data_IF_290188516357
#
_entry.id   IF_290188516357
#
_cell.length_a   1.000
_cell.length_b   1.000
_cell.length_c   1.000
_cell.angle_alpha   90.00
_cell.angle_beta   90.00
_cell.angle_gamma   90.00
#
_symmetry.space_group_name_H-M   'P 1'
#
loop_
_entity.id
_entity.type
_entity.pdbx_description
1 polymer ?
#
# COMPACT_ATOMS: atom_id res chain seq x y z
N UNK A 1 52.57 -40.35 -34.76
CA UNK A 1 52.69 -39.56 -35.89
C UNK A 1 51.41 -39.76 -36.92
N UNK A 2 50.10 -39.11 -36.58
CA UNK A 2 49.01 -39.21 -37.51
C UNK A 2 48.54 -37.75 -37.03
N UNK A 3 47.12 -37.35 -38.17
CA UNK A 3 47.20 -35.64 -38.33
C UNK A 3 46.18 -34.87 -37.42
N UNK A 4 46.24 -34.12 -37.80
CA UNK A 4 44.80 -33.31 -36.77
C UNK A 4 43.84 -33.20 -37.96
N UNK A 5 42.58 -33.41 -37.82
CA UNK A 5 41.45 -33.35 -38.81
C UNK A 5 40.91 -32.09 -39.06
N UNK A 6 40.94 -31.29 -40.29
CA UNK A 6 40.47 -29.98 -40.63
C UNK A 6 38.78 -30.07 -40.37
N UNK A 7 38.07 -29.28 -39.91
CA UNK A 7 36.69 -29.03 -39.38
C UNK A 7 37.14 -27.83 -40.76
N UNK A 8 36.38 -27.71 -41.46
CA UNK A 8 35.48 -27.11 -42.78
C UNK A 8 34.21 -26.29 -41.91
N UNK A 9 34.38 -25.26 -42.30
CA UNK A 9 33.01 -24.49 -41.45
C UNK A 9 32.44 -23.91 -43.15
N UNK A 10 31.20 -24.21 -43.47
CA UNK A 10 30.55 -23.58 -44.83
C UNK A 10 30.59 -22.00 -44.75
N UNK A 11 31.14 -21.40 -45.45
CA UNK A 11 30.75 -19.95 -45.76
C UNK A 11 29.47 -19.97 -46.77
N UNK A 12 28.57 -19.12 -45.89
CA UNK A 12 27.24 -18.56 -46.26
C UNK A 12 27.37 -17.34 -46.45
N UNK A 13 28.14 -16.50 -47.74
CA UNK A 13 27.89 -15.24 -47.59
C UNK A 13 26.50 -14.86 -47.96
N UNK A 14 25.78 -14.43 -47.24
CA UNK A 14 24.53 -13.90 -47.61
C UNK A 14 24.14 -12.38 -47.24
N UNK A 15 25.00 -11.37 -48.43
CA UNK A 15 24.42 -10.07 -48.41
C UNK A 15 22.77 -9.34 -48.09
N UNK A 16 22.97 -8.63 -46.61
CA UNK A 16 21.74 -7.80 -46.69
C UNK A 16 21.91 -6.91 -47.83
N UNK A 17 20.65 -6.76 -48.50
CA UNK A 17 20.47 -5.72 -49.27
C UNK A 17 20.00 -4.78 -48.67
N UNK A 18 20.24 -3.58 -49.13
CA UNK A 18 20.06 -2.32 -48.75
C UNK A 18 18.66 -1.59 -49.36
N UNK A 19 17.39 -2.29 -49.06
CA UNK A 19 16.52 -1.48 -49.60
C UNK A 19 15.22 -1.99 -49.21
N UNK A 20 15.16 -1.36 -47.55
CA UNK A 20 14.24 -1.83 -46.53
C UNK A 20 13.92 -0.12 -45.66
N UNK A 21 14.56 0.50 -46.10
CA UNK A 21 14.94 2.57 -45.64
C UNK A 21 13.91 3.29 -45.64
N UNK A 22 13.40 3.27 -47.24
CA UNK A 22 12.66 4.34 -47.93
C UNK A 22 11.06 4.21 -47.57
N UNK A 23 10.59 3.23 -47.31
CA UNK A 23 9.38 2.89 -46.92
C UNK A 23 8.72 2.96 -45.95
N UNK A 24 9.46 2.50 -44.93
CA UNK A 24 9.09 2.69 -43.39
C UNK A 24 8.99 4.39 -43.40
N UNK A 25 9.60 5.61 -43.94
CA UNK A 25 9.54 7.04 -43.53
C UNK A 25 8.40 7.72 -44.47
N UNK A 26 8.25 6.89 -45.38
CA UNK A 26 7.06 7.60 -45.98
C UNK A 26 5.81 7.36 -45.78
N UNK A 27 5.43 5.57 -44.44
CA UNK A 27 4.50 5.22 -44.17
C UNK A 27 3.95 5.82 -42.49
N UNK A 28 5.26 6.61 -42.18
CA UNK A 28 5.04 7.80 -40.86
C UNK A 28 5.12 8.80 -41.28
N UNK A 29 5.14 9.59 -42.15
CA UNK A 29 4.77 10.75 -42.53
C UNK A 29 3.29 10.73 -43.10
N UNK A 30 2.38 9.94 -43.25
CA UNK A 30 0.91 9.65 -43.63
C UNK A 30 0.44 9.56 -42.02
N UNK A 31 0.74 9.63 -41.22
CA UNK A 31 0.00 9.14 -39.81
C UNK A 31 -0.35 10.30 -39.19
N UNK A 32 0.76 11.52 -39.19
CA UNK A 32 0.54 12.92 -38.48
C UNK A 32 -0.55 13.64 -39.08
N UNK A 33 -1.34 13.38 -40.08
CA UNK A 33 -2.41 14.06 -40.64
C UNK A 33 -3.97 13.19 -40.53
N UNK A 34 -4.51 13.27 -39.59
CA UNK A 34 -6.09 13.17 -39.22
C UNK A 34 -6.19 12.48 -37.94
N UNK A 35 -6.01 13.84 -36.84
CA UNK A 35 -7.44 14.25 -35.88
C UNK A 35 -7.03 15.04 -35.24
N UNK A 36 -7.56 16.22 -35.84
CA UNK A 36 -8.20 17.52 -34.77
C UNK A 36 -9.48 17.19 -33.98
N UNK A 37 -8.94 17.07 -32.40
CA UNK A 37 -9.82 16.91 -31.27
C UNK A 37 -11.17 17.96 -31.50
N UNK A 38 -12.34 17.41 -31.90
CA UNK A 38 -13.38 18.19 -31.68
C UNK A 38 -13.65 18.94 -30.09
N UNK A 39 -13.79 20.29 -30.46
CA UNK A 39 -14.71 21.10 -29.81
C UNK A 39 -15.40 20.34 -28.38
N UNK A 40 -14.88 20.13 -26.86
CA UNK A 40 -15.98 19.84 -25.73
C UNK A 40 -16.76 20.82 -25.36
N UNK A 41 -17.83 21.17 -25.80
CA UNK A 41 -18.82 21.90 -24.90
C UNK A 41 -18.49 21.70 -23.29
N UNK A 42 -18.19 22.48 -22.50
CA UNK A 42 -18.05 22.71 -21.05
C UNK A 42 -19.94 22.29 -20.93
N UNK A 43 -19.80 21.27 -20.16
CA UNK A 43 -21.11 20.76 -19.67
C UNK A 43 -21.56 22.00 -18.16
N UNK A 44 -22.75 22.29 -17.47
CA UNK A 44 -23.00 23.41 -16.11
C UNK A 44 -23.11 22.57 -15.73
N UNK A 45 -22.30 23.75 -14.22
CA UNK A 45 -22.22 23.00 -12.87
C UNK A 45 -23.42 22.45 -12.31
N UNK A 46 -23.58 21.14 -12.52
CA UNK A 46 -24.31 20.43 -11.31
C UNK A 46 -23.93 19.81 -10.31
N UNK A 47 -24.60 20.06 -9.40
CA UNK A 47 -23.15 19.50 -7.88
C UNK A 47 -24.13 17.84 -7.60
N UNK A 48 -23.55 16.99 -7.30
CA UNK A 48 -24.08 15.46 -6.95
C UNK A 48 -24.39 15.50 -5.91
N UNK A 49 -25.60 15.82 -5.51
CA UNK A 49 -25.45 15.41 -3.74
C UNK A 49 -25.73 14.26 -3.86
N UNK A 50 -24.58 13.98 -2.77
CA UNK A 50 -24.28 12.30 -2.50
C UNK A 50 -25.21 12.03 -1.56
N UNK A 51 -26.29 11.21 -1.58
CA UNK A 51 -26.87 10.39 -0.79
C UNK A 51 -25.76 8.77 -0.98
N UNK A 52 -24.93 8.51 0.15
CA UNK A 52 -24.90 7.25 0.43
C UNK A 52 -24.05 6.78 1.38
N UNK A 53 -25.36 7.10 2.70
CA UNK A 53 -24.96 6.43 4.00
C UNK A 53 -25.36 4.86 3.82
N UNK A 54 -24.87 4.14 3.62
CA UNK A 54 -25.20 2.92 3.95
C UNK A 54 -24.28 1.54 4.54
N UNK A 55 -24.18 1.81 5.43
CA UNK A 55 -23.30 0.99 6.43
C UNK A 55 -24.25 -0.51 5.90
N UNK A 56 -23.45 -1.76 5.99
CA UNK A 56 -23.74 -3.11 6.41
C UNK A 56 -23.83 -3.23 7.91
N UNK A 57 -25.43 -3.91 8.13
CA UNK A 57 -25.39 -3.91 9.61
C UNK A 57 -24.37 -5.18 9.97
N UNK A 58 -23.72 -5.26 11.04
CA UNK A 58 -23.07 -6.51 11.55
C UNK A 58 -23.47 -6.57 12.12
N UNK A 59 -24.06 -8.10 12.03
CA UNK A 59 -25.00 -9.42 12.55
C UNK A 59 -24.04 -9.83 13.73
N UNK A 60 -23.95 -9.46 14.60
CA UNK A 60 -23.24 -10.21 16.26
C UNK A 60 -24.32 -11.06 16.52
N UNK A 61 -23.97 -12.21 16.20
CA UNK A 61 -24.57 -13.50 17.16
C UNK A 61 -24.34 -13.56 18.51
N UNK A 62 -25.49 -13.24 19.41
CA UNK A 62 -25.60 -13.21 20.45
C UNK A 62 -26.08 -14.36 20.98
N UNK A 63 -24.78 -15.33 21.48
CA UNK A 63 -25.44 -16.79 22.22
C UNK A 63 -26.52 -16.33 23.38
N UNK A 64 -27.29 -17.47 23.48
CA UNK A 64 -28.69 -16.99 23.99
C UNK A 64 -28.05 -18.19 25.28
N UNK A 65 -27.85 -17.84 26.61
CA UNK A 65 -27.55 -18.72 27.59
C UNK A 65 -29.30 -19.12 27.56
N UNK A 66 -29.78 -20.38 28.03
CA UNK A 66 -30.98 -20.76 28.65
C UNK A 66 -30.68 -20.41 29.90
N UNK A 67 -31.18 -19.07 30.59
CA UNK A 67 -31.50 -19.05 31.82
C UNK A 67 -33.50 -19.96 32.11
N UNK A 68 -33.40 -21.13 32.68
CA UNK A 68 -34.31 -21.34 33.31
C UNK A 68 -35.34 -20.77 34.48
N UNK A 69 -36.33 -20.16 34.01
CA UNK A 69 -36.91 -19.00 34.92
C UNK A 69 -38.35 -20.03 34.81
N UNK A 70 -38.66 -19.80 36.71
CA UNK A 70 -39.74 -20.26 36.65
C UNK A 70 -41.34 -20.00 36.74
N UNK A 71 -41.98 -21.00 36.72
CA UNK A 71 -43.42 -20.70 35.81
C UNK A 71 -44.39 -20.06 37.18
N UNK A 72 -44.61 -18.60 36.32
CA UNK A 72 -45.34 -17.47 37.12
C UNK A 72 -46.38 -17.62 36.98
N UNK A 73 -47.34 -18.58 37.39
CA UNK A 73 -49.12 -18.84 38.12
C UNK A 73 -49.95 -18.10 37.13
N UNK A 74 -50.86 -18.06 36.22
CA UNK A 74 -52.21 -17.75 36.16
C UNK A 74 -52.71 -16.72 36.54
N UNK A 75 -52.15 -15.88 36.01
CA UNK A 75 -52.77 -13.90 36.23
C UNK A 75 -53.63 -13.87 34.92
N UNK A 76 -55.12 -13.33 35.62
CA UNK A 76 -56.14 -13.40 34.75
C UNK A 76 -56.24 -12.35 33.62
N UNK A 77 -57.10 -12.86 32.64
CA UNK A 77 -57.12 -12.60 31.45
C UNK A 77 -57.72 -11.00 31.41
N UNK A 78 -57.11 -9.94 31.67
CA UNK A 78 -57.36 -8.65 31.31
C UNK A 78 -57.34 -8.67 29.46
N UNK A 79 -58.73 -8.19 28.95
CA UNK A 79 -59.04 -7.43 27.88
C UNK A 79 -58.43 -6.58 27.53
N UNK A 80 -57.33 -7.09 26.41
CA UNK A 80 -56.59 -5.87 25.78
C UNK A 80 -57.02 -5.18 24.98
N UNK A 81 -58.13 -3.94 25.29
CA UNK A 81 -58.00 -2.74 24.89
C UNK A 81 -57.14 -1.97 23.59
N UNK A 82 -57.24 -2.43 22.67
CA UNK A 82 -56.28 -2.39 21.51
C UNK A 82 -56.21 -0.47 21.08
N UNK A 83 -55.60 -0.04 22.17
CA UNK A 83 -55.38 1.51 21.93
C UNK A 83 -54.43 1.75 20.55
N UNK A 84 -55.29 2.46 19.77
CA UNK A 84 -54.47 2.63 18.25
C UNK A 84 -53.61 3.72 18.36
N UNK A 85 -51.91 3.29 18.74
CA UNK A 85 -50.80 4.19 18.79
C UNK A 85 -51.08 5.38 17.61
N UNK A 86 -50.91 6.03 17.91
CA UNK A 86 -50.93 8.02 17.08
C UNK A 86 -49.68 7.77 16.54
N UNK A 87 -49.60 8.34 15.40
CA UNK A 87 -48.63 8.72 14.42
C UNK A 87 -47.25 9.43 15.11
N UNK A 88 -47.63 9.88 16.46
CA UNK A 88 -46.52 10.28 17.19
C UNK A 88 -45.78 9.62 18.18
N UNK A 89 -46.54 8.48 18.75
CA UNK A 89 -46.04 7.14 19.20
C UNK A 89 -45.26 6.66 18.26
N UNK A 90 -45.77 6.42 17.18
CA UNK A 90 -44.27 5.75 16.57
C UNK A 90 -43.04 6.37 15.83
N UNK A 91 -43.26 7.93 15.70
CA UNK A 91 -42.04 8.55 15.72
C UNK A 91 -41.11 8.71 16.62
N UNK A 92 -41.65 8.96 18.06
CA UNK A 92 -41.17 8.82 19.18
C UNK A 92 -40.27 7.40 19.52
N UNK A 93 -40.69 5.98 18.70
CA UNK A 93 -40.17 4.95 18.71
C UNK A 93 -39.33 5.27 17.61
N UNK A 94 -39.31 5.39 16.48
CA UNK A 94 -38.18 5.75 15.64
C UNK A 94 -37.29 6.48 15.99
N UNK A 95 -37.43 8.01 16.91
CA UNK A 95 -36.29 7.96 17.42
C UNK A 95 -35.84 7.63 18.53
N UNK A 96 -35.92 6.61 19.41
CA UNK A 96 -35.69 6.06 19.85
C UNK A 96 -34.42 5.18 19.79
N UNK A 97 -35.17 4.64 18.57
CA UNK A 97 -34.57 3.70 18.13
C UNK A 97 -32.70 3.89 17.27
N UNK A 98 -32.97 5.13 16.47
CA UNK A 98 -32.21 6.10 16.38
C UNK A 98 -30.66 6.81 17.39
N UNK A 99 -31.31 6.84 18.31
CA UNK A 99 -30.42 7.47 20.11
C UNK A 99 -29.61 6.35 20.02
N UNK A 100 -30.33 5.07 19.99
CA UNK A 100 -29.93 3.60 20.90
C UNK A 100 -28.65 3.65 19.63
N UNK A 101 -29.06 3.13 18.51
CA UNK A 101 -28.53 3.23 17.48
C UNK A 101 -26.95 4.09 17.36
N UNK A 102 -27.09 5.33 17.35
CA UNK A 102 -25.91 6.09 17.40
C UNK A 102 -25.19 6.00 19.20
N UNK A 103 -26.01 5.77 19.83
CA UNK A 103 -24.86 5.03 21.91
C UNK A 103 -24.55 3.71 21.30
N UNK A 104 -24.86 3.06 20.08
CA UNK A 104 -24.16 2.31 20.54
C UNK A 104 -22.80 1.74 19.28
N UNK A 105 -23.27 2.84 18.49
CA UNK A 105 -21.81 3.12 17.50
C UNK A 105 -20.64 3.87 18.20
N UNK A 106 -21.24 4.97 19.06
CA UNK A 106 -20.11 5.56 20.10
C UNK A 106 -19.16 4.72 21.00
N UNK A 107 -20.07 3.95 21.60
CA UNK A 107 -19.66 2.61 22.31
C UNK A 107 -18.53 1.68 22.00
N UNK A 108 -18.82 1.62 20.46
CA UNK A 108 -17.89 1.13 19.10
C UNK A 108 -16.59 1.49 19.25
N UNK A 109 -17.01 2.73 18.72
CA UNK A 109 -15.82 3.47 18.61
C UNK A 109 -14.95 4.06 20.05
N UNK A 110 -15.44 4.06 21.13
CA UNK A 110 -14.58 4.23 22.52
C UNK A 110 -13.87 2.56 22.46
N UNK A 111 -14.39 1.55 22.50
CA UNK A 111 -13.73 0.16 22.71
C UNK A 111 -12.50 0.00 21.57
N UNK A 112 -12.97 0.49 20.04
CA UNK A 112 -11.71 0.78 19.29
C UNK A 112 -10.70 1.54 19.69
N UNK A 113 -10.66 2.72 20.03
CA UNK A 113 -9.61 3.51 20.49
C UNK A 113 -8.92 3.11 22.34
N UNK A 114 -9.70 2.72 22.98
CA UNK A 114 -9.46 1.18 24.14
C UNK A 114 -8.43 0.99 23.67
N UNK A 115 -8.79 -0.03 22.95
CA UNK A 115 -8.37 -1.15 22.07
C UNK A 115 -6.58 -1.06 21.42
N UNK A 116 -6.82 0.14 20.75
CA UNK A 116 -5.58 0.60 19.81
C UNK A 116 -4.74 1.10 20.72
N UNK A 117 -5.05 1.66 22.06
CA UNK A 117 -4.20 2.37 23.00
C UNK A 117 -3.40 1.21 23.75
N UNK A 118 -4.31 -0.04 23.77
CA UNK A 118 -3.65 -1.38 24.60
C UNK A 118 -2.71 -2.12 23.29
N UNK A 119 -3.02 -1.54 22.79
CA UNK A 119 -2.05 -2.37 21.27
C UNK A 119 -0.75 -1.78 21.19
N UNK A 120 -0.61 -0.29 20.83
CA UNK A 120 0.38 0.50 21.56
C UNK A 120 1.12 0.59 22.73
N UNK A 121 0.35 0.60 24.34
CA UNK A 121 1.49 0.22 25.14
C UNK A 121 1.81 -1.33 25.27
N UNK A 122 1.00 -2.10 24.64
CA UNK A 122 1.71 -3.28 24.43
C UNK A 122 3.09 -3.22 23.17
N UNK A 123 2.98 -2.95 21.89
CA UNK A 123 4.39 -2.35 21.45
C UNK A 123 5.48 -1.73 22.19
N UNK A 124 4.80 -0.70 23.06
CA UNK A 124 5.64 -0.04 23.83
C UNK A 124 6.51 -0.51 25.36
N UNK A 125 6.18 -1.60 25.57
CA UNK A 125 6.46 -2.86 26.63
C UNK A 125 7.18 -3.69 26.10
N UNK A 126 7.39 -4.25 24.85
CA UNK A 126 8.18 -4.90 23.81
C UNK A 126 9.09 -3.95 23.01
N UNK A 127 8.80 -2.77 22.99
CA UNK A 127 10.21 -2.03 22.78
C UNK A 127 11.31 -1.96 24.04
N UNK A 128 10.90 -1.92 25.02
CA UNK A 128 10.95 -1.72 26.37
C UNK A 128 12.51 -3.20 26.55
N UNK A 129 11.77 -3.86 26.84
CA UNK A 129 12.62 -5.58 26.58
C UNK A 129 13.32 -5.46 25.56
N UNK A 130 13.45 -5.14 24.73
CA UNK A 130 14.34 -5.35 23.39
C UNK A 130 15.72 -4.44 24.14
N UNK A 131 15.54 -3.23 24.45
CA UNK A 131 16.69 -2.82 25.56
C UNK A 131 17.05 -2.98 26.23
N UNK A 132 16.45 -3.93 27.18
CA UNK A 132 16.73 -4.52 28.76
C UNK A 132 17.71 -5.64 28.37
N UNK A 133 17.58 -6.34 26.96
CA UNK A 133 18.59 -7.38 26.70
C UNK A 133 19.44 -7.14 26.03
N UNK A 134 19.93 -5.77 25.90
CA UNK A 134 21.18 -5.28 25.25
C UNK A 134 22.11 -4.62 26.77
N UNK A 135 21.75 -4.62 27.78
CA UNK A 135 22.61 -3.93 28.66
C UNK A 135 23.10 -4.66 30.07
N UNK A 136 23.52 -5.85 29.62
CA UNK A 136 24.25 -6.50 30.28
C UNK A 136 25.91 -6.34 29.87
N UNK A 137 26.16 -4.72 29.63
CA UNK A 137 27.17 -4.06 29.22
C UNK A 137 27.94 -3.04 30.24
N UNK A 138 28.74 -2.64 31.19
CA UNK A 138 28.91 -1.80 32.26
C UNK A 138 28.87 -0.57 31.22
N UNK A 139 27.85 0.50 31.87
CA UNK A 139 28.01 1.69 30.74
C UNK A 139 29.09 3.12 31.49
N UNK A 140 29.89 3.45 30.19
CA UNK A 140 30.16 4.75 30.42
C UNK A 140 29.99 5.75 29.43
N UNK A 141 29.57 6.93 30.42
CA UNK A 141 28.88 8.04 30.24
C UNK A 141 30.02 8.49 28.79
N UNK A 142 31.13 8.66 28.80
CA UNK A 142 32.01 9.64 28.57
C UNK A 142 32.12 9.42 26.59
N UNK A 143 31.92 8.85 26.31
CA UNK A 143 31.97 8.21 24.77
C UNK A 143 31.60 9.06 23.78
N UNK A 144 31.16 10.10 23.81
CA UNK A 144 30.95 10.78 22.92
C UNK A 144 30.85 12.03 21.90
N UNK A 145 31.83 13.09 23.02
CA UNK A 145 31.90 14.50 22.84
C UNK A 145 33.20 14.88 22.77
N UNK A 146 34.20 15.08 22.00
CA UNK A 146 35.05 15.23 21.93
C UNK A 146 34.85 16.11 20.14
N UNK A 147 35.08 17.62 20.48
CA UNK A 147 35.72 18.62 21.09
C UNK A 147 34.94 19.91 20.82
N UNK A 148 35.40 20.72 21.72
CA UNK A 148 35.21 22.63 21.14
C UNK A 148 34.37 22.73 22.28
N UNK A 149 34.53 23.28 23.83
CA UNK A 149 34.46 24.37 24.64
C UNK A 149 32.96 25.02 24.01
N UNK A 150 32.07 24.69 25.11
CA UNK A 150 30.76 24.97 25.42
C UNK A 150 29.42 24.21 26.26
N UNK A 151 29.85 22.95 26.00
CA UNK A 151 29.00 21.88 26.99
C UNK A 151 28.75 21.48 28.63
N UNK A 152 27.98 21.04 29.08
CA UNK A 152 27.27 21.84 30.67
C UNK A 152 27.29 19.91 30.63
N UNK A 153 27.51 19.79 32.42
CA UNK A 153 26.47 20.44 33.70
C UNK A 153 25.98 18.71 34.56
N UNK A 154 26.13 17.73 33.93
CA UNK A 154 25.38 16.29 34.59
C UNK A 154 26.88 15.75 35.48
N UNK A 155 26.63 15.49 36.69
CA UNK A 155 27.67 14.79 37.32
C UNK A 155 27.30 12.85 37.26
N UNK A 156 28.57 12.62 37.39
CA UNK A 156 28.25 11.17 36.60
C UNK A 156 29.43 10.72 38.55
N UNK A 157 28.67 9.51 38.78
CA UNK A 157 29.45 8.99 40.21
C UNK A 157 30.79 8.57 40.14
N UNK A 158 30.92 8.13 38.58
CA UNK A 158 32.15 7.12 38.74
C UNK A 158 33.95 7.76 37.84
N UNK A 159 33.37 9.53 37.95
CA UNK A 159 34.46 10.17 37.23
C UNK A 159 34.65 11.39 38.02
N UNK A 160 35.53 11.79 38.41
CA UNK A 160 36.41 13.00 39.06
C UNK A 160 36.10 14.38 37.89
N UNK A 161 36.32 13.93 36.75
CA UNK A 161 35.92 15.29 36.14
C UNK A 161 34.23 15.20 35.90
N UNK A 162 33.17 15.37 36.84
CA UNK A 162 32.16 15.41 36.87
C UNK A 162 31.12 15.41 35.72
N UNK A 163 31.24 16.59 35.25
CA UNK A 163 30.10 16.55 34.78
C UNK A 163 30.34 17.22 33.08
N UNK A 164 29.00 16.03 32.28
CA UNK A 164 29.23 15.94 30.95
C UNK A 164 27.96 16.46 30.53
N UNK A 165 27.13 16.52 29.23
CA UNK A 165 26.34 17.19 28.12
C UNK A 165 25.93 16.04 27.36
N UNK A 166 24.55 16.40 26.80
CA UNK A 166 23.36 15.54 25.31
C UNK A 166 23.99 15.95 24.39
N UNK A 167 24.57 17.03 23.93
CA UNK A 167 24.38 17.64 22.38
C UNK A 167 26.11 17.95 22.41
N UNK A 168 26.44 18.16 21.46
CA UNK A 168 27.83 18.36 20.89
C UNK A 168 27.84 20.28 20.87
N UNK A 169 26.43 21.04 20.50
CA UNK A 169 26.42 22.11 20.16
C UNK A 169 24.52 22.84 20.51
N UNK A 170 24.91 23.67 20.80
CA UNK A 170 23.38 23.99 20.27
C UNK A 170 22.74 24.40 19.46
N UNK A 171 23.29 24.03 17.95
CA UNK A 171 23.07 23.60 16.74
C UNK A 171 22.20 21.61 16.54
N UNK A 172 23.14 21.66 17.37
CA UNK A 172 23.23 19.87 17.61
C UNK A 172 21.79 19.27 17.91
N UNK A 173 21.63 20.24 19.61
CA UNK A 173 20.40 20.20 20.01
C UNK A 173 19.36 21.23 19.72
N UNK A 174 19.58 22.05 18.53
CA UNK A 174 17.85 22.04 17.55
C UNK A 174 17.56 21.89 16.88
N UNK A 175 18.77 20.99 15.76
CA UNK A 175 18.92 20.50 15.05
C UNK A 175 17.65 19.10 15.40
N UNK A 176 18.17 18.44 16.57
CA UNK A 176 17.42 17.19 16.99
C UNK A 176 16.02 17.90 17.47
N UNK A 177 15.83 18.98 18.15
CA UNK A 177 14.33 19.40 18.52
C UNK A 177 13.88 19.23 17.55
N UNK A 178 13.72 20.32 15.89
CA UNK A 178 13.11 20.39 15.00
C UNK A 178 12.83 18.94 14.34
N UNK A 179 13.32 18.23 14.36
CA UNK A 179 13.79 16.48 13.99
C UNK A 179 12.64 16.31 14.66
N UNK A 180 12.17 16.26 15.93
CA UNK A 180 11.26 15.51 16.85
C UNK A 180 10.03 16.72 16.42
N UNK A 181 10.14 18.00 16.20
CA UNK A 181 9.00 18.53 15.81
C UNK A 181 7.87 18.53 14.73
N UNK A 182 8.64 17.22 13.75
CA UNK A 182 7.90 17.26 12.20
C UNK A 182 6.58 16.40 12.66
N UNK A 183 6.85 15.80 13.92
CA UNK A 183 5.67 14.75 14.23
C UNK A 183 4.63 15.02 14.98
N UNK A 184 5.04 16.84 15.50
CA UNK A 184 4.06 17.03 16.56
C UNK A 184 2.80 18.74 16.10
N UNK A 185 1.97 17.93 16.46
CA UNK A 185 0.66 18.76 16.26
C UNK A 185 0.68 20.10 16.31
N UNK A 186 -0.18 20.78 15.47
CA UNK A 186 0.04 22.56 15.33
C UNK A 186 -0.08 23.20 16.75
N UNK A 187 -0.88 22.62 17.99
CA UNK A 187 -1.02 22.86 19.34
C UNK A 187 0.32 23.17 19.89
N UNK A 188 1.05 22.10 19.61
CA UNK A 188 2.44 21.71 20.45
C UNK A 188 3.73 22.96 20.04
N UNK A 189 3.50 23.40 18.30
CA UNK A 189 4.50 24.05 18.13
C UNK A 189 4.20 24.98 18.94
N UNK A 190 3.43 25.81 19.32
CA UNK A 190 3.34 27.41 20.42
C UNK A 190 3.72 27.10 20.91
N UNK A 191 3.90 25.96 22.28
CA UNK A 191 4.76 25.57 23.53
C UNK A 191 5.68 25.48 22.98
N UNK A 192 6.21 25.09 22.58
CA UNK A 192 8.08 24.42 21.58
C UNK A 192 8.69 26.03 21.35
N UNK A 193 7.67 27.01 20.51
CA UNK A 193 8.12 28.20 19.43
C UNK A 193 8.40 29.32 21.61
N UNK A 194 7.70 28.77 22.16
CA UNK A 194 7.64 29.62 23.27
C UNK A 194 8.75 29.66 24.81
N UNK A 195 8.85 28.02 24.45
CA UNK A 195 10.32 27.29 25.31
C UNK A 195 11.25 27.65 24.56
N UNK A 196 11.45 27.78 22.82
CA UNK A 196 12.12 27.86 22.85
C UNK A 196 12.49 29.45 22.56
N UNK A 197 11.97 30.42 22.66
CA UNK A 197 12.06 31.81 22.53
C UNK A 197 13.16 32.16 23.69
N UNK A 198 12.97 31.77 24.87
CA UNK A 198 14.06 32.00 25.76
C UNK A 198 15.56 31.19 25.40
N UNK A 199 15.84 30.76 24.58
CA UNK A 199 17.13 30.53 23.96
C UNK A 199 17.79 31.56 23.54
N UNK A 200 19.09 32.04 23.90
CA UNK A 200 19.56 33.16 22.83
C UNK A 200 19.76 32.62 21.88
N UNK A 201 19.55 32.99 20.46
CA UNK A 201 19.35 33.04 19.38
C UNK A 201 21.13 33.14 19.04
N UNK A 202 21.76 31.55 18.66
CA UNK A 202 23.30 31.98 18.49
C UNK A 202 23.60 32.67 17.40
N UNK A 203 24.51 33.68 18.12
CA UNK A 203 25.56 34.78 17.29
C UNK A 203 26.07 34.09 16.08
N UNK A 204 25.24 34.30 14.89
CA UNK A 204 25.81 34.12 13.84
C UNK A 204 27.37 33.96 13.78
N UNK A 205 28.02 33.15 14.31
CA UNK A 205 29.72 32.96 13.92
C UNK A 205 29.82 32.66 12.50
N UNK A 206 29.70 33.72 11.13
CA UNK A 206 29.95 32.88 10.48
C UNK A 206 31.29 33.09 9.96
N UNK A 207 31.86 31.85 10.42
CA UNK A 207 33.32 31.25 10.45
C UNK A 207 33.71 31.45 8.73
N UNK A 208 33.79 32.04 8.17
CA UNK A 208 34.41 31.73 6.67
C UNK A 208 35.75 30.82 6.98
N UNK A 209 35.95 29.32 7.49
CA UNK A 209 36.36 28.57 7.33
C UNK A 209 36.98 28.65 5.86
N UNK A 210 38.07 29.23 5.26
CA UNK A 210 38.20 29.00 3.83
C UNK A 210 38.51 27.01 4.05
N UNK A 211 37.68 26.18 3.38
CA UNK A 211 37.74 24.77 3.38
C UNK A 211 38.88 24.74 2.39
N UNK A 212 40.27 24.41 2.70
CA UNK A 212 41.12 24.05 1.75
C UNK A 212 40.37 23.10 0.43
N UNK A 213 40.64 23.46 -0.55
CA UNK A 213 40.53 23.18 -1.93
C UNK A 213 40.14 21.13 -1.86
N UNK A 214 40.91 20.51 -0.81
CA UNK A 214 40.45 19.18 -0.90
C UNK A 214 39.24 18.90 -0.08
N UNK A 215 38.89 19.44 1.00
CA UNK A 215 37.94 19.46 1.87
C UNK A 215 36.63 19.79 1.42
N UNK A 216 37.00 20.58 0.20
CA UNK A 216 35.46 20.89 -0.33
C UNK A 216 35.47 19.67 -1.43
N UNK A 217 36.68 19.56 -2.43
CA UNK A 217 36.47 18.08 -3.15
C UNK A 217 35.39 16.65 -2.65
N UNK A 218 36.01 16.82 -1.22
CA UNK A 218 35.41 15.27 -0.05
C UNK A 218 34.37 15.41 0.07
N UNK A 219 33.69 16.93 0.01
CA UNK A 219 32.43 17.26 0.44
C UNK A 219 31.39 17.15 -0.42
N UNK A 220 31.78 17.21 -1.95
CA UNK A 220 31.44 17.25 -3.49
C UNK A 220 31.25 15.99 -4.02
N UNK A 221 32.13 15.17 -3.57
CA UNK A 221 32.84 13.69 -3.72
C UNK A 221 31.79 12.66 -3.15
N UNK A 222 31.26 13.40 -1.62
CA UNK A 222 30.44 12.88 -0.64
C UNK A 222 29.00 13.13 -0.96
N UNK A 223 28.74 14.43 -1.25
CA UNK A 223 27.41 14.33 -2.02
C UNK A 223 26.77 13.65 -3.73
N UNK A 224 27.77 13.71 -4.15
CA UNK A 224 27.36 12.65 -5.23
C UNK A 224 27.21 11.05 -5.55
N UNK A 225 27.81 10.44 -4.01
CA UNK A 225 27.86 9.46 -3.73
C UNK A 225 26.82 8.95 -2.98
N UNK A 226 26.36 9.98 -2.01
CA UNK A 226 24.49 10.06 -1.26
C UNK A 226 23.60 9.76 -2.40
N UNK A 227 24.00 11.14 -3.51
CA UNK A 227 23.15 11.25 -4.71
C UNK A 227 22.80 9.73 -5.60
N UNK A 228 23.72 9.45 -6.06
CA UNK A 228 24.12 7.96 -6.38
C UNK A 228 23.26 6.46 -5.65
N UNK A 229 23.78 6.64 -4.54
CA UNK A 229 22.87 6.09 -3.42
C UNK A 229 21.50 6.14 -3.58
N UNK A 230 21.36 7.01 -3.32
CA UNK A 230 19.70 7.35 -2.85
C UNK A 230 19.33 7.29 -4.24
N UNK A 231 19.58 7.41 -5.44
CA UNK A 231 18.60 6.73 -7.14
C UNK A 231 18.91 5.26 -6.73
N UNK A 232 19.97 4.89 -6.31
CA UNK A 232 20.03 3.23 -6.61
C UNK A 232 18.80 2.69 -5.78
N UNK A 233 18.55 3.56 -4.84
CA UNK A 233 17.27 3.09 -3.84
C UNK A 233 16.12 3.12 -4.53
N UNK A 234 15.66 4.46 -4.57
CA UNK A 234 14.29 4.40 -5.48
C UNK A 234 14.23 3.87 -7.09
N UNK A 235 15.40 3.71 -7.89
CA UNK A 235 15.47 2.23 -8.71
C UNK A 235 15.33 1.35 -8.09
N UNK A 236 15.48 0.49 -7.47
CA UNK A 236 15.28 -0.67 -6.66
C UNK A 236 13.57 -0.98 -5.71
N UNK A 237 13.00 0.19 -5.38
CA UNK A 237 11.16 0.23 -4.83
C UNK A 237 10.78 0.96 -5.88
N UNK A 238 11.54 1.47 -7.41
CA UNK A 238 10.87 1.18 -8.72
C UNK A 238 10.12 -0.21 -8.92
N UNK A 239 11.78 -1.23 -8.95
CA UNK A 239 11.21 -2.41 -9.83
C UNK A 239 10.98 -3.47 -8.62
N UNK A 240 10.84 -2.95 -7.44
CA UNK A 240 10.27 -3.91 -6.64
C UNK A 240 8.20 -3.53 -6.70
N UNK A 241 7.67 -2.29 -6.76
CA UNK A 241 6.90 -1.74 -7.25
C UNK A 241 6.12 -2.89 -8.60
N UNK A 242 6.90 -2.70 -9.64
CA UNK A 242 6.90 -2.81 -10.77
C UNK A 242 6.74 -5.02 -11.03
N UNK A 243 7.50 -5.66 -9.66
CA UNK A 243 7.47 -6.73 -9.55
C UNK A 243 5.59 -7.13 -8.71
N UNK A 244 5.39 -6.28 -8.13
CA UNK A 244 3.94 -6.29 -7.12
C UNK A 244 2.96 -6.37 -8.48
N UNK A 245 3.44 -5.26 -9.40
CA UNK A 245 2.24 -5.37 -10.60
C UNK A 245 2.27 -6.17 -11.37
N UNK A 246 2.93 -7.03 -11.40
CA UNK A 246 3.33 -8.22 -12.58
C UNK A 246 2.63 -9.33 -11.67
N UNK A 247 2.90 -9.10 -9.98
CA UNK A 247 1.92 -10.33 -9.64
C UNK A 247 0.46 -9.95 -9.30
N UNK A 248 -0.12 -8.69 -9.78
CA UNK A 248 -1.24 -8.19 -9.45
C UNK A 248 -2.10 -8.64 -10.95
N UNK A 249 -1.38 -8.50 -12.01
CA UNK A 249 -1.67 -9.00 -13.19
C UNK A 249 -2.15 -10.15 -13.32
N UNK A 250 -1.10 -11.37 -12.88
CA UNK A 250 -1.39 -12.34 -12.60
C UNK A 250 -2.68 -13.11 -11.26
N UNK A 251 -2.62 -12.38 -10.34
CA UNK A 251 -4.13 -12.50 -9.80
C UNK A 251 -5.47 -12.07 -10.60
N UNK A 252 -5.58 -11.14 -11.22
CA UNK A 252 -6.55 -10.77 -12.13
C UNK A 252 -6.85 -11.82 -12.96
N UNK A 253 -5.56 -12.61 -14.04
CA UNK A 253 -5.99 -13.34 -14.48
C UNK A 253 -6.51 -14.77 -14.20
N UNK A 254 -6.15 -14.98 -12.99
CA UNK A 254 -6.76 -16.52 -12.30
C UNK A 254 -8.01 -15.61 -11.88
N UNK A 255 -8.25 -14.45 -11.70
CA UNK A 255 -9.45 -14.57 -11.01
C UNK A 255 -10.34 -13.95 -12.05
N UNK A 256 -10.48 -13.67 -13.32
CA UNK A 256 -10.90 -14.15 -14.75
C UNK A 256 -11.06 -15.35 -14.92
N UNK A 257 -10.29 -16.50 -14.55
CA UNK A 257 -9.93 -17.82 -15.32
C UNK A 257 -10.91 -18.20 -14.00
N UNK A 258 -10.95 -17.81 -13.21
CA UNK A 258 -11.98 -18.72 -11.81
C UNK A 258 -13.75 -18.22 -12.44
N UNK A 259 -13.96 -17.06 -12.67
CA UNK A 259 -14.97 -16.57 -13.17
C UNK A 259 -15.47 -17.10 -14.39
N UNK A 260 -14.56 -17.07 -15.53
CA UNK A 260 -14.63 -18.04 -16.75
C UNK A 260 -15.25 -19.18 -16.33
N UNK A 261 -14.60 -20.16 -15.32
CA UNK A 261 -14.78 -21.47 -15.18
C UNK A 261 -16.14 -21.76 -14.46
N UNK A 262 -16.72 -20.55 -13.49
CA UNK A 262 -17.50 -20.56 -13.01
C UNK A 262 -18.47 -20.07 -13.94
N UNK A 263 -18.90 -19.34 -14.89
CA UNK A 263 -19.59 -18.78 -16.00
C UNK A 263 -20.04 -20.23 -16.68
N UNK A 264 -18.97 -21.15 -17.03
CA UNK A 264 -19.12 -22.32 -17.70
C UNK A 264 -19.55 -23.31 -17.05
N UNK A 265 -20.56 -23.41 -15.56
CA UNK A 265 -20.73 -24.23 -15.21
C UNK A 265 -22.49 -24.10 -15.38
N UNK A 266 -22.90 -24.76 -16.21
CA UNK A 266 -24.19 -24.48 -16.98
C UNK A 266 -25.24 -24.85 -15.72
N UNK A 267 -25.83 -23.83 -15.45
CA UNK A 267 -27.21 -24.15 -14.20
C UNK A 267 -27.86 -25.37 -14.71
N UNK A 268 -27.65 -26.69 -14.27
CA UNK A 268 -28.12 -28.19 -13.94
C UNK A 268 -29.07 -27.52 -14.51
N UNK A 269 -29.72 -28.50 -15.19
CA UNK A 269 -31.73 -28.74 -15.25
C UNK A 269 -31.81 -29.66 -13.63
N UNK A 270 -31.30 -28.92 -12.60
CA UNK A 270 -32.10 -29.61 -11.70
C UNK A 270 -33.83 -29.22 -11.31
N UNK A 271 -33.95 -30.63 -12.02
CA UNK A 271 -36.25 -30.39 -11.71
C UNK A 271 -36.14 -30.12 -10.19
N UNK A 272 -36.35 -29.03 -9.92
CA UNK A 272 -36.92 -28.63 -8.63
C UNK A 272 -38.42 -29.20 -8.66
N UNK A 273 -38.03 -30.07 -7.38
CA UNK A 273 -39.77 -30.68 -7.22
C UNK A 273 -40.59 -29.45 -6.82
N UNK A 274 -41.20 -29.46 -8.01
CA UNK A 274 -42.71 -28.45 -7.93
C UNK A 274 -43.46 -28.60 -6.67
N UNK A 275 -43.19 -28.00 -5.61
CA UNK A 275 -44.14 -27.55 -4.72
C UNK A 275 -43.79 -26.04 -4.08
N UNK A 276 -44.29 -25.34 -5.47
CA UNK A 276 -44.10 -23.86 -4.72
C UNK A 276 -45.47 -23.04 -3.71
N UNK A 277 -44.78 -22.90 -2.93
CA UNK A 277 -45.18 -22.55 -1.32
C UNK A 277 -45.20 -21.21 -2.08
N UNK A 278 -46.96 -20.12 -1.80
CA UNK A 278 -47.31 -19.05 -2.36
C UNK A 278 -46.78 -17.76 -2.21
N UNK A 279 -46.05 -17.50 -1.20
CA UNK A 279 -45.50 -16.52 -0.03
C UNK A 279 -44.57 -16.00 -0.59
N UNK A 280 -43.03 -16.13 -1.60
CA UNK A 280 -41.90 -15.42 -1.54
C UNK A 280 -41.62 -14.34 -2.30
N UNK A 281 -42.26 -13.48 -2.43
CA UNK A 281 -41.92 -11.86 -3.46
C UNK A 281 -41.18 -11.24 -2.92
N UNK A 282 -39.80 -11.34 -2.49
CA UNK A 282 -38.60 -10.45 -2.57
C UNK A 282 -37.71 -10.88 -2.56
N UNK A 283 -37.38 -12.31 -3.12
CA UNK A 283 -35.48 -12.56 -3.34
C UNK A 283 -35.56 -12.25 -4.74
N UNK A 284 -34.19 -11.27 -4.85
CA UNK A 284 -33.85 -11.39 -6.18
C UNK A 284 -33.35 -13.14 -6.99
N UNK A 285 -33.69 -12.92 -8.42
CA UNK A 285 -33.70 -13.98 -8.87
C UNK A 285 -31.77 -14.87 -8.69
N UNK A 286 -32.25 -15.72 -7.89
CA UNK A 286 -31.09 -16.78 -7.26
C UNK A 286 -30.30 -17.63 -8.27
N UNK A 287 -29.22 -17.09 -8.84
CA UNK A 287 -28.52 -17.92 -9.95
C UNK A 287 -28.45 -19.25 -9.42
N UNK A 288 -28.79 -20.38 -10.10
CA UNK A 288 -28.44 -21.87 -10.08
C UNK A 288 -27.27 -22.25 -9.55
N UNK A 289 -26.56 -21.55 -9.73
CA UNK A 289 -24.91 -22.00 -10.13
C UNK A 289 -24.14 -22.19 -8.96
N UNK A 290 -23.39 -23.27 -8.19
CA UNK A 290 -22.70 -23.39 -7.06
C UNK A 290 -21.76 -22.03 -6.93
N UNK A 291 -21.08 -22.03 -5.67
CA UNK A 291 -20.74 -20.97 -5.10
C UNK A 291 -19.50 -20.61 -6.16
N UNK A 292 -18.71 -21.87 -6.97
CA UNK A 292 -17.85 -21.75 -7.41
C UNK A 292 -16.30 -20.62 -7.06
N UNK A 293 -16.10 -20.16 -5.85
CA UNK A 293 -14.90 -19.52 -5.33
C UNK A 293 -13.72 -21.06 -5.36
N UNK A 294 -12.53 -20.43 -6.12
CA UNK A 294 -11.09 -20.56 -6.27
C UNK A 294 -10.40 -21.17 -5.04
N UNK A 295 -9.62 -21.91 -4.92
CA UNK A 295 -9.24 -21.17 -3.57
C UNK A 295 -7.79 -21.30 -3.90
N UNK A 296 -7.46 -20.92 -5.11
CA UNK A 296 -5.53 -20.40 -5.80
C UNK A 296 -5.77 -19.04 -5.84
N UNK A 297 -6.92 -18.07 -5.37
CA UNK A 297 -7.19 -16.96 -5.67
C UNK A 297 -6.47 -16.18 -3.95
N UNK A 298 -6.51 -17.49 -3.43
CA UNK A 298 -5.92 -16.81 -1.80
C UNK A 298 -4.61 -17.34 -1.74
N UNK A 299 -3.91 -17.95 -2.79
CA UNK A 299 -2.24 -18.00 -3.07
C UNK A 299 -1.62 -17.23 -2.72
N UNK A 300 -0.25 -17.28 -1.65
CA UNK A 300 0.83 -16.20 -1.62
C UNK A 300 1.31 -15.83 -2.88
N UNK A 301 1.99 -14.17 -3.10
CA UNK A 301 2.75 -13.61 -3.82
C UNK A 301 3.61 -14.32 -4.74
N UNK A 302 4.71 -15.41 -3.90
CA UNK A 302 5.32 -16.33 -4.62
C UNK A 302 4.58 -17.77 -5.38
N UNK A 303 3.78 -18.32 -4.71
CA UNK A 303 2.88 -19.13 -5.19
C UNK A 303 2.37 -18.45 -6.43
N UNK A 304 1.49 -17.21 -6.99
CA UNK A 304 0.97 -16.71 -7.90
C UNK A 304 2.12 -16.40 -8.98
N UNK A 305 3.39 -15.78 -8.23
CA UNK A 305 4.84 -15.82 -9.44
C UNK A 305 5.11 -17.05 -9.79
N UNK A 306 4.75 -18.42 -9.57
CA UNK A 306 5.48 -19.31 -10.47
C UNK A 306 4.20 -19.37 -11.04
N UNK A 307 2.84 -19.36 -11.01
CA UNK A 307 1.69 -20.13 -11.80
C UNK A 307 2.15 -19.29 -13.42
N UNK A 308 1.87 -20.63 -14.27
CA UNK A 308 2.38 -20.20 -15.56
C UNK A 308 1.10 -19.81 -16.77
N UNK A 309 -0.16 -19.46 -15.92
CA UNK A 309 -0.75 -19.70 -16.62
C UNK A 309 -1.63 -20.78 -17.52
N UNK A 310 -0.74 -21.61 -17.01
CA UNK A 310 -1.88 -22.61 -17.82
C UNK A 310 -2.26 -23.61 -17.23
N UNK A 311 -3.35 -24.16 -17.89
CA UNK A 311 -5.18 -25.19 -17.24
C UNK A 311 -4.23 -26.07 -16.83
N UNK A 312 -3.17 -26.18 -16.93
CA UNK A 312 -2.46 -27.84 -16.92
C UNK A 312 -2.59 -28.85 -15.67
N UNK A 313 -2.97 -27.76 -14.38
CA UNK A 313 -3.01 -28.33 -13.69
C UNK A 313 -4.22 -28.37 -12.99
N UNK A 314 -5.08 -28.34 -13.75
CA UNK A 314 -6.64 -28.25 -14.01
C UNK A 314 -6.80 -29.69 -14.93
N UNK A 315 -6.04 -29.71 -15.63
CA UNK A 315 -6.63 -30.73 -16.61
C UNK A 315 -6.42 -32.43 -15.85
N UNK A 316 -7.84 -32.48 -15.47
CA UNK A 316 -7.88 -33.62 -14.92
C UNK A 316 -7.69 -34.69 -15.77
N UNK A 317 -7.18 -35.74 -14.40
CA UNK A 317 -6.26 -37.34 -14.80
C UNK A 317 -6.78 -37.45 -15.97
N UNK A 318 -6.16 -38.19 -17.40
CA UNK A 318 -6.93 -38.07 -18.77
C UNK A 318 -7.95 -39.07 -18.52
N UNK A 319 -9.42 -39.68 -17.35
CA UNK A 319 -9.72 -40.65 -17.00
C UNK A 319 -10.49 -40.78 -18.21
N UNK A 320 -10.53 -42.46 -18.37
CA UNK A 320 -11.54 -43.15 -18.66
C UNK A 320 -12.86 -42.28 -19.18
N UNK A 321 -13.15 -42.56 -20.24
CA UNK A 321 -14.61 -42.02 -20.95
C UNK A 321 -16.11 -42.30 -19.63
N UNK A 322 -15.83 -42.71 -18.51
CA UNK A 322 -17.07 -42.55 -17.75
C UNK A 322 -17.88 -41.79 -17.85
N UNK A 323 -19.08 -41.92 -18.30
CA UNK A 323 -20.57 -41.19 -18.29
C UNK A 323 -20.33 -39.69 -18.17
N UNK A 324 -19.60 -38.85 -18.72
CA UNK A 324 -19.52 -37.34 -18.48
C UNK A 324 -21.17 -36.41 -18.78
N UNK A 325 -21.94 -37.59 -19.00
CA UNK A 325 -23.56 -37.23 -18.96
C UNK A 325 -24.06 -36.94 -17.82
N UNK A 326 -23.52 -37.44 -16.84
CA UNK A 326 -24.27 -37.59 -15.55
C UNK A 326 -23.66 -36.43 -14.69
N UNK A 327 -22.31 -36.24 -14.97
CA UNK A 327 -21.64 -35.24 -13.70
C UNK A 327 -22.69 -34.46 -13.76
N UNK A 328 -23.10 -33.88 -12.08
CA UNK A 328 -23.74 -32.75 -12.01
C UNK A 328 -22.56 -31.69 -11.72
N UNK A 329 -23.12 -29.96 -11.72
CA UNK A 329 -22.33 -29.11 -11.79
C UNK A 329 -21.53 -29.00 -10.54
N UNK A 330 -22.40 -29.32 -9.15
CA UNK A 330 -21.65 -29.56 -8.19
C UNK A 330 -20.24 -30.49 -8.25
N UNK A 331 -20.31 -31.65 -8.91
CA UNK A 331 -19.40 -32.36 -9.01
C UNK A 331 -18.15 -32.43 -9.44
N UNK A 332 -18.71 -31.75 -10.34
CA UNK A 332 -17.84 -30.77 -11.92
C UNK A 332 -17.04 -30.12 -11.23
N UNK A 333 -17.74 -28.73 -10.03
CA UNK A 333 -16.99 -27.79 -9.69
C UNK A 333 -16.10 -28.51 -8.59
N UNK A 334 -16.23 -29.35 -7.70
CA UNK A 334 -15.00 -30.18 -6.73
C UNK A 334 -14.50 -30.80 -7.46
N UNK A 335 -14.36 -31.29 -8.62
CA UNK A 335 -12.86 -31.83 -9.43
C UNK A 335 -11.93 -30.87 -9.87
N UNK A 336 -12.73 -29.29 -10.06
CA UNK A 336 -12.17 -28.14 -10.74
C UNK A 336 -11.71 -27.57 -9.18
N UNK A 337 -11.62 -28.02 -8.03
CA UNK A 337 -10.95 -27.92 -6.68
C UNK A 337 -11.75 -26.23 -6.77
N UNK A 338 -12.72 -25.96 -7.28
CA UNK A 338 -13.86 -25.24 -6.68
C UNK A 338 -14.67 -25.34 -5.27
N UNK A 339 -15.23 -24.08 -4.86
CA UNK A 339 -16.23 -24.14 -3.67
C UNK A 339 -17.19 -24.97 -3.93
N UNK A 340 -17.78 -26.01 -3.64
CA UNK A 340 -18.73 -27.00 -3.97
C UNK A 340 -19.95 -27.39 -2.78
N UNK A 341 -19.22 -26.60 -1.51
CA UNK A 341 -20.64 -26.17 -0.30
C UNK A 341 -21.58 -26.14 -0.51
N UNK A 342 -22.08 -25.50 -1.43
CA UNK A 342 -23.46 -25.23 -2.19
C UNK A 342 -23.61 -23.99 -3.18
N UNK A 343 -25.19 -23.72 -3.19
CA UNK A 343 -25.45 -22.60 -4.67
C UNK A 343 -25.16 -21.40 -3.85
N UNK A 344 -25.31 -21.33 -2.20
CA UNK A 344 -25.24 -19.68 -1.64
C UNK A 344 -24.46 -20.34 -0.74
N UNK A 345 -22.45 -20.10 -0.67
CA UNK A 345 -21.56 -20.32 0.44
C UNK A 345 -21.47 -18.76 0.88
N UNK A 346 -22.19 -18.92 2.28
CA UNK A 346 -21.87 -17.37 2.83
C UNK A 346 -20.42 -17.01 2.72
N UNK A 347 -19.70 -17.88 2.92
CA UNK A 347 -17.87 -17.86 3.01
C UNK A 347 -17.43 -16.78 2.24
N UNK A 348 -17.87 -16.61 0.79
CA UNK A 348 -17.55 -16.74 -0.07
C UNK A 348 -18.63 -15.99 -1.05
N UNK A 349 -19.68 -15.10 -0.59
CA UNK A 349 -20.36 -14.05 -1.05
C UNK A 349 -20.34 -13.29 -1.98
N UNK A 350 -20.52 -13.32 -2.92
CA UNK A 350 -19.54 -11.82 -3.64
C UNK A 350 -18.36 -12.08 -4.22
N UNK A 351 -17.54 -13.29 -3.69
CA UNK A 351 -16.36 -13.00 -3.78
C UNK A 351 -15.55 -12.38 -5.42
N UNK A 352 -16.33 -12.45 -6.48
CA UNK A 352 -16.34 -12.31 -7.81
C UNK A 352 -15.84 -10.63 -7.66
N UNK A 353 -17.17 -9.69 -7.21
CA UNK A 353 -16.62 -8.50 -7.36
C UNK A 353 -15.57 -8.01 -6.20
N UNK A 354 -15.89 -8.72 -5.29
CA UNK A 354 -15.05 -8.34 -3.55
C UNK A 354 -13.42 -8.00 -4.15
N UNK A 355 -13.48 -9.47 -4.49
CA UNK A 355 -11.97 -9.86 -5.05
C UNK A 355 -11.58 -8.85 -6.49
N UNK A 356 -12.97 -8.13 -7.56
CA UNK A 356 -11.92 -7.73 -8.50
C UNK A 356 -11.33 -5.99 -8.04
N UNK A 357 -13.11 -5.79 -7.21
CA UNK A 357 -12.70 -4.57 -6.56
C UNK A 357 -11.27 -4.18 -5.35
N UNK A 358 -11.09 -5.07 -5.28
CA UNK A 358 -9.85 -5.15 -4.07
C UNK A 358 -8.42 -5.12 -5.77
N UNK A 359 -8.12 -6.29 -6.32
CA UNK A 359 -7.47 -6.25 -6.91
C UNK A 359 -7.00 -4.58 -7.84
N UNK A 360 -8.27 -3.88 -8.30
CA UNK A 360 -8.40 -2.79 -9.23
C UNK A 360 -7.70 -1.63 -7.96
N UNK A 361 -7.94 -1.71 -6.76
CA UNK A 361 -7.64 -0.35 -6.10
C UNK A 361 -5.98 -0.87 -5.49
N UNK A 362 -5.71 -2.03 -5.26
CA UNK A 362 -3.92 -2.60 -5.35
C UNK A 362 -3.54 -2.26 -6.25
N UNK A 363 -4.18 -2.10 -7.71
CA UNK A 363 -3.68 -1.91 -9.01
C UNK A 363 -3.11 -0.45 -8.99
N UNK A 364 -4.08 0.21 -8.56
CA UNK A 364 -4.05 1.77 -8.93
C UNK A 364 -2.90 2.08 -7.81
N UNK A 365 -3.31 2.00 -6.80
CA UNK A 365 -2.18 2.15 -5.43
C UNK A 365 -0.97 1.88 -6.19
N UNK A 366 -0.45 0.57 -6.33
CA UNK A 366 1.11 0.46 -6.81
C UNK A 366 1.56 1.40 -8.33
N UNK A 367 0.07 1.64 -9.04
CA UNK A 367 1.05 2.32 -10.25
C UNK A 367 1.03 3.54 -9.94
N UNK A 368 0.47 4.68 -9.06
CA UNK A 368 0.68 5.90 -8.26
C UNK A 368 2.04 5.63 -7.63
N UNK A 369 2.38 4.81 -6.93
CA UNK A 369 3.50 4.75 -6.35
C UNK A 369 4.47 4.44 -7.48
N UNK A 370 4.33 3.78 -7.95
CA UNK A 370 5.52 3.52 -9.43
C UNK A 370 6.24 4.83 -10.01
N UNK A 371 4.61 6.22 -9.98
CA UNK A 371 4.86 7.02 -11.03
C UNK A 371 5.28 8.21 -9.86
N UNK A 372 4.96 8.22 -8.95
CA UNK A 372 5.50 9.14 -7.86
C UNK A 372 7.20 8.93 -7.69
N UNK A 373 7.36 7.50 -7.33
CA UNK A 373 9.40 7.05 -7.08
C UNK A 373 9.84 7.18 -8.85
N UNK A 374 9.47 7.05 -9.49
CA UNK A 374 10.08 7.74 -11.17
C UNK A 374 9.51 8.90 -10.97
N UNK A 375 9.26 9.76 -11.05
CA UNK A 375 9.12 11.61 -10.71
C UNK A 375 10.23 12.05 -9.75
N UNK A 376 10.24 11.21 -8.85
CA UNK A 376 11.18 11.67 -7.55
C UNK A 376 13.08 11.35 -8.31
N UNK A 377 12.56 10.32 -8.92
CA UNK A 377 14.13 9.82 -9.45
C UNK A 377 14.35 10.71 -10.34
N UNK A 378 13.58 11.09 -11.85
CA UNK A 378 14.14 12.03 -12.51
C UNK A 378 13.90 13.59 -12.02
N UNK A 379 13.92 13.80 -10.96
CA UNK A 379 14.14 15.08 -9.95
C UNK A 379 14.96 15.58 -9.36
N UNK A 380 15.32 14.22 -9.10
CA UNK A 380 17.06 14.39 -8.81
C UNK A 380 17.66 13.76 -9.81
N UNK A 381 17.48 13.27 -10.49
CA UNK A 381 18.84 13.46 -11.49
C UNK A 381 18.83 14.78 -12.54
N UNK A 382 17.84 15.61 -12.54
CA UNK A 382 17.83 16.94 -12.80
C UNK A 382 18.26 17.93 -11.83
N UNK A 383 18.36 17.57 -10.47
CA UNK A 383 19.38 18.69 -9.45
C UNK A 383 20.59 17.96 -9.70
N UNK A 384 21.11 16.85 -10.07
CA UNK A 384 22.19 16.07 -9.93
C UNK A 384 22.61 16.79 -11.06
N UNK A 385 22.45 17.06 -12.16
CA UNK A 385 22.87 17.30 -13.61
C UNK A 385 22.81 18.93 -13.20
N UNK A 386 22.21 19.82 -12.90
CA UNK A 386 22.25 21.05 -12.65
C UNK A 386 23.62 21.39 -11.76
N UNK A 387 23.30 21.17 -10.59
CA UNK A 387 24.47 21.27 -9.71
C UNK A 387 25.79 20.96 -10.52
N UNK A 388 26.16 19.63 -11.03
CA UNK A 388 27.68 19.34 -11.93
C UNK A 388 27.33 20.44 -13.32
N UNK A 389 26.90 21.31 -13.61
CA UNK A 389 26.57 21.89 -14.46
C UNK A 389 27.25 23.35 -13.97
N UNK A 390 26.23 23.87 -12.66
CA UNK A 390 26.79 24.60 -11.53
C UNK A 390 28.47 24.70 -11.08
N UNK A 391 28.87 23.77 -10.90
CA UNK A 391 29.93 23.08 -10.26
C UNK A 391 31.50 23.36 -11.66
N UNK A 392 30.99 22.69 -12.69
CA UNK A 392 31.92 23.17 -13.82
C UNK A 392 31.94 24.54 -14.30
N UNK A 393 30.98 25.33 -14.12
CA UNK A 393 30.84 26.81 -14.35
C UNK A 393 31.97 28.06 -13.30
N UNK A 394 31.42 27.55 -12.05
CA UNK A 394 32.38 27.58 -11.14
C UNK A 394 33.32 27.63 -11.15
N UNK A 395 34.72 26.33 -11.22
CA UNK A 395 35.59 26.10 -11.83
C UNK A 395 36.10 26.78 -12.93
N UNK A 396 35.18 26.92 -14.39
CA UNK A 396 35.98 27.54 -15.20
C UNK A 396 36.02 29.12 -14.63
N UNK A 397 35.22 29.81 -14.28
CA UNK A 397 35.34 31.02 -13.62
C UNK A 397 36.68 31.07 -12.90
N UNK A 398 36.94 29.89 -12.19
CA UNK A 398 38.03 30.29 -10.67
C UNK A 398 39.17 30.08 -11.67
N UNK A 399 39.45 29.29 -12.87
CA UNK A 399 40.12 28.77 -13.91
C UNK A 399 41.02 29.86 -14.84
N UNK A 400 39.68 30.96 -15.06
CA UNK A 400 39.80 32.17 -15.47
C UNK A 400 40.27 33.59 -14.82
N UNK A 401 39.76 33.31 -13.68
CA UNK A 401 40.27 34.09 -12.67
C UNK A 401 41.76 34.39 -12.16
N UNK A 402 42.18 32.76 -12.20
CA UNK A 402 43.84 32.79 -11.59
C UNK A 402 44.48 33.05 -13.19
N UNK A 403 44.46 32.51 -13.96
CA UNK A 403 45.02 33.14 -15.79
C UNK A 403 44.78 34.67 -15.67
N UNK A 404 44.09 35.31 -15.34
CA UNK A 404 43.90 36.33 -15.36
C UNK A 404 45.17 37.67 -14.32
N UNK A 405 45.33 36.79 -13.12
CA UNK A 405 46.41 37.14 -12.03
C UNK A 405 47.27 36.83 -12.62
N UNK A 406 47.70 35.98 -12.95
CA UNK A 406 48.85 35.14 -13.63
C UNK A 406 49.32 36.37 -14.92
N UNK A 407 48.70 36.68 -15.54
CA UNK A 407 48.86 37.62 -16.75
C UNK A 407 49.37 39.45 -16.38
N UNK A 408 48.50 39.37 -14.68
CA UNK A 408 49.56 40.82 -14.44
C UNK A 408 50.68 41.07 -13.39
N UNK A 409 51.31 39.47 -13.02
CA UNK A 409 52.28 39.97 -12.69
C UNK A 409 53.62 39.48 -13.57
#
# INVERSE_FOLDING_TARGET
MASPTHTEWPKHTREPGVEEGEEREEREAKRVRLSEPPYHHTPPEGEPEVDSDFEPEHEHEHEHEQDDHPDPGSAPKREKKKRVRTDRDRERDRERRRERDRARRARQAAEREEAKAAEADAAAVEAQQVREDTEEGEYCVCNGANGEEGGTMVGCETCDNWFHPAFCSSRCAFAHARALLSNVEKKDVKALETALSAYPSPAPIVSIDRADDHSRAVLEGAQDAATLALLSSLQRQSADAERALAILARRQAMLAYAVGVWESLVPGVVEEPKKRSKNKKRDGEKDPRPCGFDLRLVWSDAEVAVWDGSEREATPPQEEEVDKEKETALERAARLGLCAVGRRCERHAGWQKTLAVQLEVEATQLTRRRDELAMLGERIERAGTTAVAARRARNEMHAALEAKAKTKT
#
